data_IF_895978500582
#
_entry.id   IF_895978500582
#
_cell.length_a   1.000
_cell.length_b   1.000
_cell.length_c   1.000
_cell.angle_alpha   90.00
_cell.angle_beta   90.00
_cell.angle_gamma   90.00
#
_symmetry.space_group_name_H-M   'P 1'
#
loop_
_entity.id
_entity.type
_entity.pdbx_description
1 polymer ?
#
# COMPACT_ATOMS: atom_id res chain seq x y z
N UNK A 1 28.08 35.30 -6.12
CA UNK A 1 27.47 34.56 -5.01
C UNK A 1 25.33 35.05 -5.02
N UNK A 2 24.84 35.04 -6.15
CA UNK A 2 23.60 34.87 -6.47
C UNK A 2 22.88 34.32 -5.66
N UNK A 3 21.71 34.77 -4.64
CA UNK A 3 20.71 34.36 -3.96
C UNK A 3 20.29 32.78 -4.38
N UNK A 4 20.24 32.20 -4.12
CA UNK A 4 19.53 30.43 -4.62
C UNK A 4 17.74 30.97 -4.49
N UNK A 5 17.66 31.59 -5.48
CA UNK A 5 16.34 31.70 -5.97
C UNK A 5 15.04 30.11 -5.68
N UNK A 6 14.51 29.52 -4.14
CA UNK A 6 13.71 28.49 -4.44
C UNK A 6 12.83 28.74 -5.64
N UNK A 7 12.98 28.04 -6.90
CA UNK A 7 11.81 28.19 -7.73
C UNK A 7 10.63 27.47 -7.32
N UNK A 8 9.88 28.45 -6.75
CA UNK A 8 8.62 28.32 -6.43
C UNK A 8 7.84 27.21 -7.71
N UNK A 9 8.15 27.55 -9.20
CA UNK A 9 7.80 26.97 -10.53
C UNK A 9 8.27 25.53 -10.76
N UNK A 10 8.68 24.98 -9.73
CA UNK A 10 9.38 23.25 -9.98
C UNK A 10 7.76 22.32 -9.71
N UNK A 11 6.76 22.60 -8.60
CA UNK A 11 5.86 21.98 -8.39
C UNK A 11 4.66 23.26 -8.57
N UNK A 12 3.47 22.25 -8.85
CA UNK A 12 2.23 23.39 -8.94
C UNK A 12 1.84 23.12 -7.85
N UNK A 13 1.18 23.97 -7.29
CA UNK A 13 -0.20 23.91 -5.45
C UNK A 13 -0.10 22.53 -5.13
N UNK A 14 -0.85 21.67 -6.35
CA UNK A 14 -0.83 20.03 -5.81
C UNK A 14 0.56 19.45 -5.45
N UNK A 15 1.72 19.81 -6.54
CA UNK A 15 2.65 19.17 -5.82
C UNK A 15 3.86 19.17 -4.85
N UNK A 16 3.77 20.64 -4.50
CA UNK A 16 3.55 21.11 -2.77
C UNK A 16 2.76 20.47 -1.60
N UNK A 17 2.21 20.50 -2.19
CA UNK A 17 0.67 19.84 -0.61
C UNK A 17 0.91 18.64 -1.19
N UNK A 18 1.08 17.59 -2.29
CA UNK A 18 1.59 16.88 -2.12
C UNK A 18 2.72 16.43 -1.00
N UNK A 19 3.82 17.04 -1.03
CA UNK A 19 5.50 17.13 -0.38
C UNK A 19 5.14 17.42 0.90
N UNK A 20 3.72 18.18 1.56
CA UNK A 20 3.37 18.27 2.77
C UNK A 20 2.80 17.17 3.46
N UNK A 21 1.65 16.46 2.97
CA UNK A 21 0.87 15.50 3.31
C UNK A 21 2.31 14.16 3.58
N UNK A 22 2.51 13.74 2.88
CA UNK A 22 3.45 12.21 2.63
C UNK A 22 4.89 13.36 4.10
N UNK A 23 5.00 14.28 4.18
CA UNK A 23 6.06 14.63 5.66
C UNK A 23 5.17 14.13 6.97
N UNK A 24 3.48 14.39 6.72
CA UNK A 24 2.94 14.31 7.87
C UNK A 24 3.01 12.49 8.25
N UNK A 25 2.68 11.67 7.13
CA UNK A 25 2.95 9.92 7.57
C UNK A 25 4.20 9.75 8.32
N UNK A 26 5.42 10.02 8.10
CA UNK A 26 6.36 9.51 9.10
C UNK A 26 6.15 10.15 10.43
N UNK A 27 5.43 11.03 10.55
CA UNK A 27 5.32 12.15 11.79
C UNK A 27 4.33 10.74 12.70
N UNK A 28 3.21 10.40 11.30
CA UNK A 28 1.92 9.59 12.49
C UNK A 28 2.72 8.34 12.92
N UNK A 29 4.15 7.91 12.36
CA UNK A 29 4.51 6.91 12.43
C UNK A 29 5.26 7.05 14.22
N UNK A 30 5.92 7.91 14.03
CA UNK A 30 6.86 8.49 15.62
C UNK A 30 5.53 8.83 16.68
N UNK A 31 4.87 9.37 16.28
CA UNK A 31 4.05 9.60 17.00
C UNK A 31 3.37 8.09 17.79
N UNK A 32 3.10 6.83 16.64
CA UNK A 32 2.60 5.82 17.43
C UNK A 32 3.85 4.84 17.65
N UNK A 33 5.35 5.24 17.46
CA UNK A 33 5.93 4.76 18.27
C UNK A 33 6.33 5.03 19.58
N UNK A 34 5.71 6.53 20.44
CA UNK A 34 5.73 6.95 21.16
C UNK A 34 4.73 6.27 21.88
N UNK A 35 3.14 6.46 21.51
CA UNK A 35 1.76 6.17 22.11
C UNK A 35 1.83 4.90 22.10
N UNK A 36 2.20 4.23 21.35
CA UNK A 36 1.83 2.77 21.33
C UNK A 36 0.99 2.30 20.42
N UNK A 37 0.20 1.24 20.12
CA UNK A 37 -0.64 0.52 19.43
C UNK A 37 -2.16 1.13 19.63
N UNK A 38 -2.86 2.25 18.36
CA UNK A 38 -3.63 2.61 18.58
C UNK A 38 -4.24 2.61 16.55
N UNK A 39 -5.74 1.91 17.03
CA UNK A 39 -6.62 1.35 16.03
C UNK A 39 -6.14 1.78 14.72
N UNK A 40 -6.43 3.74 15.32
CA UNK A 40 -6.51 4.54 13.63
C UNK A 40 -5.13 5.24 13.00
N UNK A 41 -4.33 4.85 13.61
CA UNK A 41 -2.85 5.96 13.57
C UNK A 41 -2.11 5.53 12.44
N UNK A 42 -2.20 4.34 12.32
CA UNK A 42 -1.18 3.47 10.99
C UNK A 42 -1.98 3.74 9.88
N UNK A 43 -3.79 3.64 9.94
CA UNK A 43 -4.27 3.31 9.03
C UNK A 43 -4.34 4.85 8.28
N UNK A 44 -4.43 6.00 9.28
CA UNK A 44 -4.63 7.48 8.71
C UNK A 44 -3.48 7.47 8.06
N UNK A 45 -2.00 7.17 8.68
CA UNK A 45 -0.76 7.15 8.09
C UNK A 45 -0.35 7.06 6.53
N UNK A 46 -1.28 5.32 6.16
CA UNK A 46 -1.80 4.64 5.00
C UNK A 46 -2.93 5.39 4.19
N UNK A 47 -3.46 6.17 5.21
CA UNK A 47 -4.46 7.11 4.39
C UNK A 47 -3.96 8.46 3.48
N UNK A 48 -2.99 8.94 4.71
CA UNK A 48 -2.74 10.05 3.56
C UNK A 48 -1.50 10.11 3.08
N UNK A 49 -0.39 8.76 2.49
CA UNK A 49 0.10 8.14 1.78
C UNK A 49 -0.28 8.09 0.49
N UNK A 50 -1.86 7.71 0.51
CA UNK A 50 -2.84 7.33 -0.64
C UNK A 50 -2.85 8.47 -1.42
N UNK A 51 -3.20 9.69 -0.71
CA UNK A 51 -3.77 10.92 -0.75
C UNK A 51 -2.88 11.69 -1.48
N UNK A 52 -1.34 11.84 -0.48
CA UNK A 52 -0.61 12.18 -1.37
C UNK A 52 -0.10 11.56 -3.15
N UNK A 53 -0.34 10.29 -2.97
CA UNK A 53 -0.13 9.93 -4.41
C UNK A 53 -1.03 10.37 -5.17
N UNK A 54 -1.93 10.34 -5.11
CA UNK A 54 -2.87 10.95 -6.57
C UNK A 54 -3.00 12.70 -6.68
N UNK A 55 -2.37 13.75 -5.23
CA UNK A 55 -1.97 14.55 -5.58
C UNK A 55 -0.76 15.20 -6.18
N UNK A 56 0.17 13.83 -6.12
CA UNK A 56 1.51 13.86 -6.96
C UNK A 56 1.93 13.27 -8.83
N UNK A 57 0.41 12.76 -8.81
CA UNK A 57 0.07 12.29 -9.55
C UNK A 57 -0.56 12.73 -10.67
N UNK A 58 -1.62 14.08 -10.18
CA UNK A 58 -1.91 15.03 -10.54
C UNK A 58 -0.69 15.87 -11.46
N UNK A 59 -0.02 16.89 -10.27
CA UNK A 59 1.22 17.32 -10.63
C UNK A 59 1.76 17.17 -11.52
N UNK A 60 2.33 15.40 -11.58
CA UNK A 60 3.41 15.04 -12.92
C UNK A 60 2.13 14.86 -14.03
N UNK A 61 1.29 14.70 -14.39
CA UNK A 61 0.27 14.36 -15.53
C UNK A 61 -0.09 15.82 -15.93
N UNK A 62 -0.68 17.30 -15.33
CA UNK A 62 -1.28 18.16 -15.44
C UNK A 62 0.05 19.77 -15.07
N UNK A 63 0.80 19.11 -14.88
CA UNK A 63 2.27 20.26 -14.65
C UNK A 63 3.32 20.18 -15.28
N UNK A 64 3.98 19.18 -14.87
CA UNK A 64 5.63 18.60 -14.71
C UNK A 64 5.63 18.26 -16.34
N UNK A 65 4.80 17.52 -16.87
CA UNK A 65 4.66 17.03 -18.15
C UNK A 65 4.56 17.75 -19.38
N UNK A 66 3.82 19.05 -18.81
CA UNK A 66 3.71 20.29 -19.60
C UNK A 66 4.33 21.30 -19.28
N UNK A 67 5.65 20.99 -18.70
CA UNK A 67 6.50 22.15 -18.83
C UNK A 67 7.32 21.65 -20.23
N UNK A 68 7.84 23.16 -20.70
CA UNK A 68 8.80 22.97 -22.01
C UNK A 68 10.23 23.68 -21.60
N UNK A 69 11.14 23.37 -22.77
CA UNK A 69 12.16 23.76 -22.22
C UNK A 69 12.43 25.04 -23.29
N UNK A 70 13.27 26.10 -22.36
CA UNK A 70 13.45 27.28 -22.70
C UNK A 70 14.26 27.61 -23.93
N UNK A 71 13.54 27.20 -25.38
CA UNK A 71 14.69 27.37 -26.53
C UNK A 71 14.87 28.14 -27.24
N UNK A 72 14.01 29.95 -26.37
CA UNK A 72 14.31 31.13 -27.38
C UNK A 72 15.92 31.69 -27.94
N UNK A 73 17.06 31.12 -26.69
CA UNK A 73 18.22 31.50 -27.21
C UNK A 73 19.06 30.49 -28.67
N UNK A 74 18.45 29.54 -28.70
CA UNK A 74 18.84 28.74 -29.78
C UNK A 74 17.39 28.85 -30.82
N UNK A 75 16.71 29.53 -30.48
CA UNK A 75 15.95 29.99 -32.14
C UNK A 75 16.81 31.35 -32.41
N UNK A 76 17.11 32.26 -31.77
CA UNK A 76 17.53 33.54 -31.87
C UNK A 76 18.80 32.72 -32.40
N UNK A 77 19.80 32.22 -32.18
CA UNK A 77 21.24 31.64 -32.61
C UNK A 77 20.89 31.07 -34.07
N UNK A 78 19.46 30.19 -33.98
CA UNK A 78 19.60 29.73 -35.24
C UNK A 78 19.10 31.11 -36.44
N UNK A 79 18.41 31.77 -36.11
CA UNK A 79 17.96 32.69 -36.89
C UNK A 79 18.87 33.93 -37.43
N UNK A 80 19.73 33.92 -36.75
CA UNK A 80 21.09 34.82 -36.96
C UNK A 80 22.19 33.89 -37.45
N UNK A 81 22.60 32.56 -37.59
CA UNK A 81 22.91 31.76 -38.90
C UNK A 81 22.12 31.82 -40.02
N UNK A 82 21.16 31.77 -39.93
CA UNK A 82 20.06 32.09 -41.20
C UNK A 82 20.29 33.20 -42.22
N UNK A 83 20.24 34.24 -40.96
CA UNK A 83 20.34 35.99 -41.40
C UNK A 83 21.51 35.85 -42.16
N UNK A 84 22.77 35.37 -41.12
CA UNK A 84 24.33 35.63 -41.56
C UNK A 84 24.84 34.57 -42.85
N UNK A 85 24.06 33.50 -43.36
CA UNK A 85 24.39 32.69 -44.74
C UNK A 85 23.19 33.42 -46.02
N UNK A 86 21.93 34.19 -45.44
CA UNK A 86 21.44 35.06 -46.48
C UNK A 86 22.11 36.12 -46.53
N UNK A 87 23.06 36.91 -46.16
CA UNK A 87 23.80 38.03 -46.12
C UNK A 87 25.00 37.50 -46.66
N UNK A 88 25.58 36.53 -46.12
CA UNK A 88 26.69 35.71 -47.35
C UNK A 88 26.31 35.24 -48.73
N UNK A 89 25.31 34.60 -49.15
CA UNK A 89 25.01 34.79 -50.14
C UNK A 89 24.56 36.30 -51.32
N UNK A 90 23.97 37.30 -50.26
CA UNK A 90 23.68 38.24 -51.18
C UNK A 90 25.11 39.13 -51.14
N UNK A 91 26.10 38.69 -50.55
CA UNK A 91 27.39 39.57 -50.59
C UNK A 91 28.35 38.73 -52.01
N UNK A 92 28.42 37.18 -51.73
CA UNK A 92 28.88 36.14 -53.30
C UNK A 92 28.24 36.38 -54.01
N UNK A 93 26.95 37.21 -54.44
CA UNK A 93 26.31 37.59 -55.96
C UNK A 93 26.00 38.45 -56.52
N UNK A 94 26.39 39.67 -55.17
CA UNK A 94 25.69 41.08 -55.34
C UNK A 94 26.74 41.77 -56.89
N UNK A 95 27.82 40.90 -57.71
CA UNK A 95 28.26 40.84 -58.86
C UNK A 95 27.42 40.53 -59.92
N UNK A 96 26.58 39.42 -59.60
CA UNK A 96 26.02 38.65 -61.00
C UNK A 96 24.42 38.95 -60.55
N UNK A 97 23.73 39.42 -58.98
CA UNK A 97 22.54 39.54 -59.39
C UNK A 97 22.15 41.09 -59.23
N UNK A 98 21.51 41.87 -61.08
CA UNK A 98 20.98 42.95 -60.92
C UNK A 98 19.96 42.85 -60.63
N UNK A 99 19.40 43.94 -59.83
CA UNK A 99 18.63 44.31 -58.82
C UNK A 99 17.62 44.87 -59.42
N UNK A 100 16.89 44.10 -60.55
CA UNK A 100 15.89 44.45 -61.15
C UNK A 100 14.45 44.56 -60.44
N UNK A 101 13.69 45.49 -60.06
CA UNK A 101 12.82 45.53 -59.63
C UNK A 101 11.51 45.51 -60.62
N UNK A 102 10.43 45.11 -61.01
CA UNK A 102 9.22 45.47 -61.34
C UNK A 102 8.44 46.49 -60.59
N UNK A 103 7.91 47.18 -61.00
CA UNK A 103 6.57 47.61 -60.64
C UNK A 103 5.86 46.82 -59.65
N UNK A 104 5.32 45.88 -59.83
CA UNK A 104 4.31 45.19 -59.16
C UNK A 104 4.96 44.11 -57.88
N UNK A 105 6.42 44.17 -57.77
CA UNK A 105 7.34 43.13 -56.79
C UNK A 105 6.95 43.82 -55.59
N UNK A 106 6.70 42.59 -54.17
CA UNK A 106 6.35 43.58 -52.84
C UNK A 106 7.61 43.28 -52.03
N UNK A 107 7.82 44.00 -50.98
CA UNK A 107 8.80 43.56 -49.93
C UNK A 107 9.08 41.96 -49.57
N UNK A 108 8.11 41.15 -49.80
CA UNK A 108 8.50 39.90 -49.60
C UNK A 108 8.94 39.31 -50.65
N UNK A 109 8.98 39.93 -52.13
CA UNK A 109 9.73 39.39 -53.51
C UNK A 109 10.96 39.24 -53.66
N UNK A 110 11.52 39.88 -53.15
CA UNK A 110 12.98 40.55 -53.54
C UNK A 110 14.14 39.10 -53.58
N UNK A 111 13.44 38.25 -53.57
CA UNK A 111 14.36 36.48 -54.07
C UNK A 111 13.65 36.02 -54.77
N UNK A 112 13.77 36.31 -55.93
CA UNK A 112 12.94 35.54 -57.35
C UNK A 112 13.69 34.61 -57.43
N UNK A 113 12.75 33.57 -57.29
CA UNK A 113 13.36 31.62 -57.01
C UNK A 113 13.32 31.55 -58.98
N UNK A 114 12.58 32.25 -59.56
CA UNK A 114 12.59 31.60 -60.90
C UNK A 114 14.21 32.09 -61.55
N UNK A 115 15.29 32.69 -61.08
CA UNK A 115 16.22 33.18 -61.69
C UNK A 115 17.69 31.96 -61.06
N UNK A 116 17.22 31.25 -60.27
CA UNK A 116 17.96 30.11 -59.64
C UNK A 116 18.15 29.08 -60.61
N UNK A 117 19.43 28.49 -60.65
CA UNK A 117 19.69 27.11 -61.58
C UNK A 117 19.04 25.85 -60.82
N UNK A 118 19.26 24.67 -60.97
CA UNK A 118 19.08 23.68 -60.57
C UNK A 118 19.63 23.12 -59.38
N UNK A 119 20.82 23.54 -59.71
CA UNK A 119 22.10 23.15 -58.77
C UNK A 119 22.11 24.26 -57.82
N UNK A 120 21.47 24.94 -57.22
CA UNK A 120 21.58 26.58 -56.31
C UNK A 120 20.37 26.24 -55.31
N UNK A 121 19.16 25.75 -56.19
CA UNK A 121 17.46 24.93 -55.09
C UNK A 121 18.39 23.89 -54.72
N UNK A 122 18.63 23.04 -55.41
CA UNK A 122 19.50 21.84 -54.71
C UNK A 122 20.31 22.47 -53.60
N UNK A 123 21.94 23.33 -53.42
CA UNK A 123 22.32 24.08 -52.29
C UNK A 123 21.35 24.39 -51.44
N UNK A 124 20.39 25.52 -51.68
CA UNK A 124 19.50 26.01 -50.95
C UNK A 124 18.89 24.49 -49.92
N UNK A 125 18.33 23.36 -50.93
CA UNK A 125 17.48 22.68 -50.45
C UNK A 125 18.33 21.59 -49.32
N UNK A 126 19.77 21.58 -50.12
CA UNK A 126 20.57 20.87 -49.23
C UNK A 126 20.82 21.49 -47.60
N UNK A 127 21.00 22.78 -47.39
CA UNK A 127 21.29 23.55 -46.13
C UNK A 127 19.67 23.54 -45.47
N UNK A 128 18.91 23.67 -46.46
CA UNK A 128 17.40 23.89 -45.35
C UNK A 128 17.14 22.67 -45.13
N UNK A 129 17.92 21.50 -45.41
CA UNK A 129 17.49 20.09 -45.07
C UNK A 129 18.90 19.75 -43.69
N UNK A 130 19.87 20.26 -43.73
CA UNK A 130 21.14 20.80 -43.16
C UNK A 130 20.99 21.08 -42.19
N UNK A 131 19.73 22.47 -41.98
CA UNK A 131 19.39 23.20 -40.79
C UNK A 131 18.35 22.73 -40.11
N UNK A 132 17.60 21.62 -40.59
CA UNK A 132 16.85 20.65 -39.63
C UNK A 132 17.21 20.51 -38.49
N UNK A 133 16.82 21.30 -37.20
CA UNK A 133 17.39 21.22 -35.87
C UNK A 133 17.33 20.09 -35.29
N UNK A 134 18.48 19.47 -33.83
CA UNK A 134 18.40 18.36 -34.22
C UNK A 134 17.50 17.69 -32.97
N UNK A 135 17.04 18.79 -32.23
CA UNK A 135 15.54 18.36 -31.80
C UNK A 135 14.70 18.04 -32.71
N UNK A 136 13.81 18.68 -33.87
CA UNK A 136 13.45 18.37 -34.97
C UNK A 136 13.88 16.87 -35.15
N UNK A 137 14.62 16.47 -35.38
CA UNK A 137 15.29 15.14 -35.79
C UNK A 137 15.30 13.85 -34.50
N UNK A 138 15.69 14.03 -33.00
CA UNK A 138 15.38 13.25 -32.22
C UNK A 138 13.71 13.24 -31.65
N UNK A 139 12.72 13.98 -31.83
CA UNK A 139 11.35 13.65 -32.00
C UNK A 139 10.99 13.02 -32.96
N UNK A 140 11.38 12.46 -33.87
CA UNK A 140 11.06 11.93 -35.35
C UNK A 140 12.48 10.60 -35.30
N UNK A 141 12.60 10.35 -34.48
CA UNK A 141 13.45 8.99 -34.05
C UNK A 141 12.78 8.52 -33.01
N UNK A 142 12.37 9.11 -32.03
CA UNK A 142 11.60 8.23 -30.51
C UNK A 142 10.13 7.79 -31.10
N UNK A 143 9.42 7.78 -32.38
CA UNK A 143 8.49 7.46 -33.17
C UNK A 143 9.14 5.91 -33.74
N UNK A 144 10.23 6.34 -34.38
CA UNK A 144 11.12 5.19 -34.84
C UNK A 144 11.52 3.86 -34.21
N UNK A 145 11.74 4.37 -32.84
CA UNK A 145 12.76 3.63 -32.13
C UNK A 145 11.52 3.02 -31.37
N UNK A 146 10.99 2.01 -31.58
CA UNK A 146 9.76 0.96 -30.40
C UNK A 146 10.73 0.05 -30.63
N UNK A 147 11.78 -0.32 -29.49
CA UNK A 147 12.14 -1.75 -28.85
C UNK A 147 11.39 -2.83 -29.01
N UNK A 148 11.57 -3.60 -29.83
CA UNK A 148 10.84 -5.13 -29.54
C UNK A 148 11.22 -5.72 -28.03
N UNK A 149 10.29 -5.24 -27.36
CA UNK A 149 10.49 -6.26 -26.16
C UNK A 149 9.43 -7.48 -26.61
N UNK A 150 9.55 -8.52 -26.16
CA UNK A 150 8.62 -9.37 -27.23
C UNK A 150 7.48 -9.80 -25.85
N UNK A 151 6.51 -8.75 -25.55
CA UNK A 151 5.26 -8.73 -25.03
C UNK A 151 4.00 -8.99 -25.97
N UNK A 152 3.31 -9.59 -25.90
CA UNK A 152 2.19 -10.65 -26.25
C UNK A 152 1.33 -9.56 -26.97
N UNK A 153 1.10 -7.73 -26.55
CA UNK A 153 -0.06 -7.24 -27.03
C UNK A 153 0.55 -6.73 -28.37
N UNK A 154 1.98 -7.37 -29.46
CA UNK A 154 2.30 -6.95 -30.37
C UNK A 154 1.06 -7.83 -31.64
N UNK A 155 0.63 -8.32 -31.13
CA UNK A 155 -0.41 -9.55 -32.36
C UNK A 155 -1.94 -9.14 -32.63
N UNK A 156 -2.83 -8.04 -31.82
CA UNK A 156 -3.74 -7.29 -32.17
C UNK A 156 -3.50 -6.53 -33.12
N UNK A 157 -3.52 -6.28 -34.37
CA UNK A 157 -3.50 -5.68 -35.17
C UNK A 157 -4.84 -4.34 -35.11
N UNK A 158 -4.51 -2.85 -34.96
CA UNK A 158 -5.01 -1.79 -35.38
C UNK A 158 -4.30 -0.31 -36.31
N UNK A 159 -3.72 -0.83 -37.08
CA UNK A 159 -3.41 -0.16 -37.92
C UNK A 159 -3.74 1.12 -38.48
N UNK A 160 -4.91 1.21 -38.24
CA UNK A 160 -6.19 2.10 -38.84
C UNK A 160 -7.27 3.10 -37.87
N UNK A 161 -6.98 2.80 -36.06
CA UNK A 161 -7.56 3.79 -35.09
C UNK A 161 -6.59 5.27 -34.67
N UNK A 162 -5.69 5.43 -35.35
CA UNK A 162 -4.72 6.44 -34.40
C UNK A 162 -4.79 7.49 -35.02
N UNK A 163 -5.21 7.60 -36.17
CA UNK A 163 -5.05 8.98 -37.18
C UNK A 163 -6.46 9.71 -37.18
N UNK A 164 -7.28 9.43 -35.91
CA UNK A 164 -8.82 10.18 -36.00
C UNK A 164 -9.03 10.44 -33.88
N UNK A 165 -8.04 10.09 -32.88
CA UNK A 165 -8.31 10.55 -32.34
C UNK A 165 -7.27 11.42 -31.90
N UNK A 166 -6.28 12.12 -32.42
CA UNK A 166 -4.90 13.14 -32.39
C UNK A 166 -6.00 14.44 -32.68
N UNK A 167 -7.02 14.48 -33.38
CA UNK A 167 -7.49 15.88 -33.56
C UNK A 167 -8.50 16.98 -32.82
N UNK A 168 -9.45 15.40 -32.26
CA UNK A 168 -10.74 15.87 -31.07
C UNK A 168 -9.67 16.56 -29.27
N UNK A 169 -8.53 15.84 -29.34
CA UNK A 169 -8.18 15.63 -28.03
C UNK A 169 -7.37 17.31 -27.95
N UNK A 170 -7.23 17.91 -28.82
CA UNK A 170 -6.60 19.33 -28.73
C UNK A 170 -7.63 21.11 -28.77
N UNK A 171 -9.12 20.63 -29.13
CA UNK A 171 -9.89 21.52 -28.76
C UNK A 171 -10.37 22.11 -27.43
N UNK A 172 -9.99 21.57 -26.65
CA UNK A 172 -10.75 21.62 -25.07
C UNK A 172 -9.59 22.28 -24.20
N UNK A 173 -8.64 22.34 -24.07
CA UNK A 173 -7.17 23.10 -23.48
C UNK A 173 -7.39 24.47 -23.62
N UNK A 174 -8.18 25.45 -22.70
CA UNK A 174 -8.21 26.60 -22.53
C UNK A 174 -6.74 27.12 -22.39
N UNK A 175 -6.46 28.15 -22.92
CA UNK A 175 -4.98 28.40 -22.83
C UNK A 175 -4.29 29.01 -21.83
N UNK A 176 -3.45 27.55 -20.90
CA UNK A 176 -2.57 27.81 -19.93
C UNK A 176 -0.95 28.13 -21.04
N UNK A 177 -0.57 29.40 -21.10
CA UNK A 177 0.42 29.37 -21.32
C UNK A 177 1.34 28.14 -21.00
N UNK A 178 2.46 27.71 -22.18
CA UNK A 178 2.71 26.48 -21.25
C UNK A 178 4.54 27.50 -20.35
N UNK A 179 4.32 26.61 -19.51
CA UNK A 179 5.47 26.87 -18.05
C UNK A 179 7.18 26.82 -19.14
N UNK A 180 7.83 27.88 -19.70
CA UNK A 180 8.53 27.80 -20.62
C UNK A 180 9.86 27.92 -19.06
N UNK A 181 10.87 26.97 -18.61
CA UNK A 181 12.13 27.23 -18.04
C UNK A 181 13.35 26.47 -18.65
N UNK A 182 14.52 26.92 -18.17
CA UNK A 182 16.07 26.59 -18.73
C UNK A 182 15.46 25.07 -18.45
N UNK A 183 16.57 24.12 -19.24
CA UNK A 183 17.20 22.82 -19.44
C UNK A 183 17.33 22.11 -18.43
N UNK A 184 18.39 23.09 -17.78
CA UNK A 184 18.84 22.25 -16.48
C UNK A 184 17.56 22.66 -15.24
N UNK A 185 16.97 23.25 -15.63
CA UNK A 185 15.55 23.54 -14.47
C UNK A 185 14.63 22.68 -14.59
N UNK A 186 14.39 22.35 -16.03
CA UNK A 186 13.09 21.31 -16.51
C UNK A 186 14.18 19.99 -15.82
N UNK A 187 15.02 19.34 -16.08
CA UNK A 187 15.88 18.01 -15.40
C UNK A 187 15.62 18.26 -14.27
N UNK A 188 15.81 19.33 -13.56
CA UNK A 188 15.97 19.02 -12.11
C UNK A 188 14.53 19.22 -11.38
N UNK A 189 13.52 19.33 -11.91
CA UNK A 189 11.57 19.43 -11.77
C UNK A 189 11.46 17.48 -12.14
N UNK A 190 11.84 17.40 -13.25
CA UNK A 190 11.53 16.02 -13.94
C UNK A 190 12.28 14.73 -12.69
N UNK A 191 13.25 15.08 -12.25
CA UNK A 191 14.08 14.34 -10.80
C UNK A 191 13.03 14.30 -9.57
N UNK A 192 13.35 15.58 -9.04
CA UNK A 192 12.10 16.15 -8.17
C UNK A 192 11.04 15.13 -8.08
N UNK A 193 10.25 15.56 -9.03
CA UNK A 193 8.89 14.90 -9.64
C UNK A 193 9.12 12.99 -9.16
N UNK A 194 9.88 12.92 -9.78
CA UNK A 194 10.68 11.45 -9.61
C UNK A 194 10.21 11.00 -7.96
N UNK A 195 11.59 12.08 -7.81
CA UNK A 195 11.97 11.64 -6.22
C UNK A 195 10.63 11.64 -5.17
N UNK A 196 9.44 12.48 -5.74
CA UNK A 196 8.54 12.68 -4.56
C UNK A 196 7.13 11.14 -4.98
N UNK A 197 7.35 11.03 -6.08
CA UNK A 197 6.49 9.76 -6.77
C UNK A 197 7.32 8.17 -5.94
N UNK A 198 9.05 8.66 -5.98
CA UNK A 198 9.31 7.09 -5.15
C UNK A 198 9.18 7.33 -3.68
N UNK A 199 9.33 8.28 -2.99
CA UNK A 199 9.02 8.55 -1.85
C UNK A 199 7.81 8.17 -1.27
N UNK A 200 6.59 8.19 -2.35
CA UNK A 200 5.37 8.14 -1.55
C UNK A 200 5.41 6.50 -1.96
N UNK A 201 5.45 5.83 -2.96
CA UNK A 201 5.01 4.68 -3.24
C UNK A 201 5.96 3.74 -1.88
N UNK A 202 7.37 4.22 -1.91
CA UNK A 202 8.53 3.52 -0.14
C UNK A 202 7.03 4.07 0.86
N UNK A 203 6.53 4.99 0.97
CA UNK A 203 5.46 5.58 2.20
C UNK A 203 4.44 4.27 2.29
N UNK A 204 3.56 3.98 1.05
CA UNK A 204 2.91 3.36 1.18
C UNK A 204 2.84 1.96 1.60
N UNK A 205 4.43 1.62 0.56
CA UNK A 205 5.16 0.09 1.00
C UNK A 205 4.76 -0.46 2.38
N UNK A 206 5.64 0.77 3.00
CA UNK A 206 5.63 0.77 5.04
C UNK A 206 4.30 1.14 5.54
N UNK A 207 3.43 1.64 4.91
CA UNK A 207 2.49 1.94 5.86
C UNK A 207 1.55 0.73 5.64
N UNK A 208 1.49 -0.20 4.79
CA UNK A 208 1.12 -1.64 4.63
C UNK A 208 1.65 -2.18 5.71
N UNK A 209 2.86 -2.18 5.83
CA UNK A 209 3.34 -2.96 6.95
C UNK A 209 3.42 -2.62 8.17
N UNK A 210 3.50 -1.71 8.43
CA UNK A 210 3.15 -1.24 9.77
C UNK A 210 1.64 -0.88 10.22
N UNK A 211 0.89 -1.27 8.77
CA UNK A 211 -1.08 -1.52 9.36
C UNK A 211 -0.90 -3.05 9.65
N UNK A 212 -0.15 -4.05 9.18
CA UNK A 212 0.11 -5.52 9.80
C UNK A 212 0.69 -5.78 10.85
N UNK A 213 1.90 -4.70 11.11
CA UNK A 213 2.44 -5.19 12.33
C UNK A 213 1.36 -4.50 13.38
N UNK A 214 0.89 -2.79 13.30
CA UNK A 214 0.03 -2.87 14.44
C UNK A 214 -1.19 -3.95 14.98
N UNK A 215 -1.85 -4.53 13.63
CA UNK A 215 -2.63 -5.37 13.63
C UNK A 215 -2.31 -6.77 14.40
N UNK A 216 -0.75 -7.19 14.06
CA UNK A 216 -0.11 -8.39 14.91
C UNK A 216 -0.38 -8.08 16.52
N UNK A 217 0.32 -6.41 16.64
CA UNK A 217 0.52 -6.04 17.88
C UNK A 217 -0.63 -6.33 18.94
N UNK A 218 -1.63 -6.10 18.19
CA UNK A 218 -3.12 -6.06 18.89
C UNK A 218 -3.89 -7.06 18.98
N UNK A 219 -3.62 -8.36 18.39
CA UNK A 219 -3.95 -9.11 18.38
C UNK A 219 -4.20 -10.06 19.61
N UNK A 220 -3.35 -10.08 20.50
CA UNK A 220 -3.38 -10.31 22.09
C UNK A 220 -4.13 -9.80 23.02
N UNK A 221 -3.94 -8.04 22.75
CA UNK A 221 -4.72 -7.17 23.63
C UNK A 221 -6.17 -6.95 23.50
N UNK A 222 -6.95 -8.30 24.39
CA UNK A 222 -8.54 -8.40 24.21
C UNK A 222 -9.62 -6.66 23.88
N UNK A 223 -8.72 -5.88 24.71
CA UNK A 223 -9.07 -4.52 25.08
C UNK A 223 -9.12 -3.57 23.13
N UNK A 224 -7.89 -3.94 22.64
CA UNK A 224 -7.81 -3.10 21.65
C UNK A 224 -7.63 -4.36 19.82
N UNK A 225 -7.68 -5.29 20.39
CA UNK A 225 -7.42 -6.26 19.26
C UNK A 225 -8.88 -5.95 18.12
N UNK A 226 -8.48 -5.62 16.88
CA UNK A 226 -9.49 -5.71 15.50
C UNK A 226 -9.35 -7.07 15.07
N UNK A 227 -10.82 -7.29 14.82
CA UNK A 227 -11.43 -8.31 13.79
C UNK A 227 -10.33 -10.10 13.96
N UNK A 228 -10.70 -10.73 15.06
CA UNK A 228 -9.70 -11.82 14.99
C UNK A 228 -9.85 -12.72 13.55
N UNK A 229 -8.29 -13.05 12.89
CA UNK A 229 -8.18 -13.46 12.10
C UNK A 229 -7.38 -14.87 12.80
N UNK A 230 -7.65 -15.92 11.82
CA UNK A 230 -7.33 -17.03 12.04
C UNK A 230 -5.65 -17.48 11.52
N UNK A 231 -5.02 -16.69 12.42
CA UNK A 231 -3.19 -16.50 12.23
C UNK A 231 -2.74 -17.55 13.20
N UNK A 232 -1.43 -17.94 12.46
CA UNK A 232 -0.91 -19.14 13.67
C UNK A 232 -0.59 -18.18 15.06
N UNK A 233 -0.86 -19.35 16.04
CA UNK A 233 -0.62 -18.22 17.32
C UNK A 233 0.66 -18.59 17.81
N UNK A 234 2.05 -18.95 17.64
CA UNK A 234 3.41 -18.73 17.14
C UNK A 234 3.59 -17.27 16.72
N UNK A 235 2.92 -17.08 16.00
CA UNK A 235 3.05 -15.87 15.05
C UNK A 235 2.92 -14.26 15.75
N UNK A 236 1.83 -14.47 16.31
CA UNK A 236 0.89 -13.52 17.64
C UNK A 236 1.72 -13.42 18.75
N UNK A 237 2.10 -14.74 19.21
CA UNK A 237 2.38 -14.82 20.47
C UNK A 237 4.03 -14.11 20.61
N UNK A 238 5.06 -14.56 19.23
CA UNK A 238 5.88 -13.98 19.20
C UNK A 238 6.37 -12.52 19.12
N UNK A 239 4.91 -11.94 18.47
CA UNK A 239 4.94 -9.73 18.56
C UNK A 239 4.35 -9.51 20.05
N UNK A 240 3.37 -10.12 20.43
CA UNK A 240 2.75 -10.09 21.55
C UNK A 240 2.74 -11.26 22.20
N UNK A 241 3.23 -11.49 23.89
CA UNK A 241 2.47 -13.16 24.04
C UNK A 241 1.38 -12.97 24.55
N UNK A 242 0.58 -13.62 24.60
CA UNK A 242 -0.70 -14.38 25.23
C UNK A 242 -0.47 -14.02 26.63
N UNK A 243 -1.83 -13.02 27.41
CA UNK A 243 -1.51 -12.98 29.18
C UNK A 243 -1.87 -14.73 29.23
N UNK A 244 -1.76 -15.14 30.72
CA UNK A 244 -1.68 -16.60 31.36
C UNK A 244 -3.09 -16.62 31.44
N UNK A 245 -3.82 -15.56 32.07
CA UNK A 245 -4.91 -15.31 32.78
C UNK A 245 -5.54 -13.90 32.08
N UNK A 246 -7.02 -14.33 31.30
CA UNK A 246 -7.52 -13.21 31.01
C UNK A 246 -8.82 -12.89 31.72
N UNK A 247 -8.71 -11.68 32.74
CA UNK A 247 -10.03 -11.35 33.48
C UNK A 247 -10.83 -11.06 32.29
N UNK A 248 -12.23 -11.17 31.77
CA UNK A 248 -13.30 -10.30 31.28
C UNK A 248 -14.60 -11.36 31.37
N UNK A 249 -15.84 -10.21 30.76
CA UNK A 249 -16.95 -10.76 30.96
C UNK A 249 -17.67 -11.63 29.88
N UNK A 250 -17.77 -13.27 30.41
CA UNK A 250 -18.62 -14.09 29.78
C UNK A 250 -18.70 -14.21 28.52
N UNK A 251 -19.48 -15.00 28.13
CA UNK A 251 -19.76 -16.10 27.28
C UNK A 251 -18.99 -15.25 25.54
N UNK A 252 -19.45 -13.79 25.77
CA UNK A 252 -19.69 -13.05 24.57
C UNK A 252 -17.95 -13.07 23.82
N UNK A 253 -16.97 -13.60 24.76
CA UNK A 253 -15.38 -13.68 24.10
C UNK A 253 -15.55 -14.85 23.56
N UNK A 254 -16.47 -16.18 23.98
CA UNK A 254 -16.11 -17.62 23.35
C UNK A 254 -16.19 -17.07 21.57
N UNK A 255 -17.08 -16.59 21.01
CA UNK A 255 -16.97 -16.35 19.47
C UNK A 255 -15.37 -15.44 19.46
N UNK A 256 -14.73 -14.85 19.70
CA UNK A 256 -13.75 -14.34 19.18
C UNK A 256 -12.73 -15.19 19.24
N UNK A 257 -12.77 -16.15 20.61
CA UNK A 257 -11.63 -17.33 20.53
C UNK A 257 -11.67 -18.41 18.89
N UNK A 258 -13.01 -18.27 18.93
CA UNK A 258 -12.76 -19.04 17.81
C UNK A 258 -12.30 -18.53 16.04
N UNK A 259 -12.81 -17.60 16.44
CA UNK A 259 -12.44 -16.57 14.92
C UNK A 259 -11.06 -16.51 15.20
N UNK A 260 -9.84 -16.21 16.25
CA UNK A 260 -9.03 -16.42 15.83
C UNK A 260 -8.53 -17.45 15.56
N UNK A 261 -9.28 -18.61 15.45
CA UNK A 261 -9.28 -19.94 15.22
C UNK A 261 -8.18 -21.22 16.42
N UNK A 262 -8.48 -20.10 17.65
CA UNK A 262 -8.51 -20.93 19.12
C UNK A 262 -9.13 -21.92 19.11
N UNK A 263 -9.11 -22.91 20.45
CA UNK A 263 -9.83 -23.61 20.78
C UNK A 263 -10.07 -23.66 22.29
N UNK A 264 -11.19 -23.82 22.75
CA UNK A 264 -11.51 -24.02 24.31
C UNK A 264 -12.11 -24.76 24.66
N UNK A 265 -12.32 -25.09 26.02
CA UNK A 265 -13.44 -25.83 27.03
C UNK A 265 -14.27 -24.42 27.75
N UNK A 266 -15.25 -24.87 27.60
CA UNK A 266 -16.34 -23.34 28.60
C UNK A 266 -16.83 -24.29 29.93
N UNK A 267 -16.35 -24.03 30.81
CA UNK A 267 -16.87 -24.60 31.82
C UNK A 267 -17.79 -23.75 33.14
N UNK A 268 -19.09 -24.51 33.17
CA UNK A 268 -19.79 -23.75 33.95
C UNK A 268 -21.12 -24.51 34.30
N UNK A 269 -21.53 -23.75 35.74
CA UNK A 269 -22.67 -24.61 35.99
C UNK A 269 -24.30 -24.08 35.71
N UNK A 270 -24.28 -22.89 34.96
CA UNK A 270 -25.42 -22.21 34.47
C UNK A 270 -25.39 -23.17 33.32
N UNK A 271 -26.86 -23.67 33.33
CA UNK A 271 -27.18 -24.96 32.24
C UNK A 271 -28.36 -23.75 31.07
N UNK A 272 -28.37 -22.76 31.52
CA UNK A 272 -29.15 -21.74 30.51
C UNK A 272 -27.77 -21.29 29.62
N UNK A 273 -26.77 -20.40 30.18
CA UNK A 273 -25.58 -19.79 30.06
C UNK A 273 -25.38 -20.74 28.71
N UNK A 274 -24.71 -22.20 29.08
CA UNK A 274 -24.60 -23.45 28.15
C UNK A 274 -25.48 -23.76 26.76
N UNK A 275 -27.01 -23.42 27.15
CA UNK A 275 -27.52 -24.01 26.28
C UNK A 275 -27.79 -22.85 25.33
N UNK A 276 -27.50 -21.79 25.41
CA UNK A 276 -27.38 -20.19 24.67
C UNK A 276 -26.16 -20.44 23.60
N UNK A 277 -25.16 -21.19 23.71
CA UNK A 277 -24.12 -21.45 23.12
C UNK A 277 -24.44 -22.60 21.75
N UNK A 278 -23.95 -22.46 20.26
CA UNK A 278 -24.39 -22.55 19.25
C UNK A 278 -23.55 -24.03 19.24
N UNK A 279 -24.12 -25.09 18.51
CA UNK A 279 -23.29 -25.94 18.48
C UNK A 279 -22.63 -25.94 17.50
N UNK A 280 -22.39 -25.23 16.52
CA UNK A 280 -21.11 -24.74 15.19
C UNK A 280 -21.04 -23.12 15.46
N UNK A 281 -19.66 -23.05 15.60
CA UNK A 281 -18.89 -21.52 15.67
C UNK A 281 -18.26 -21.37 14.34
N UNK A 282 -18.93 -20.01 13.05
CA UNK A 282 -18.02 -19.50 12.28
C UNK A 282 -16.48 -18.76 12.72
N UNK A 283 -15.40 -19.51 11.96
CA UNK A 283 -14.11 -18.93 12.29
C UNK A 283 -14.05 -17.99 11.69
N UNK A 284 -14.87 -17.76 10.32
CA UNK A 284 -14.56 -16.81 9.41
C UNK A 284 -15.70 -15.53 8.97
N UNK A 285 -15.85 -14.40 8.91
CA UNK A 285 -16.28 -13.54 8.56
C UNK A 285 -17.36 -14.32 7.34
N UNK A 286 -16.99 -14.45 6.38
CA UNK A 286 -17.65 -15.07 5.23
C UNK A 286 -17.81 -16.48 5.67
N UNK A 287 -18.36 -17.17 6.72
CA UNK A 287 -19.15 -18.65 7.30
C UNK A 287 -18.56 -19.58 6.69
N UNK A 288 -17.74 -20.06 5.93
CA UNK A 288 -16.97 -21.62 5.09
C UNK A 288 -16.68 -22.44 5.85
N UNK A 289 -15.70 -21.79 7.10
CA UNK A 289 -14.99 -22.65 8.15
C UNK A 289 -15.61 -22.59 9.31
N UNK A 290 -16.70 -24.12 10.02
CA UNK A 290 -16.75 -24.02 11.66
C UNK A 290 -16.08 -24.80 12.47
N UNK A 291 -16.34 -24.39 13.29
CA UNK A 291 -15.53 -25.72 14.35
C UNK A 291 -16.88 -25.79 15.33
N UNK A 292 -16.79 -27.07 15.44
CA UNK A 292 -18.54 -28.09 16.03
C UNK A 292 -17.88 -27.59 17.84
N UNK A 293 -18.92 -27.19 18.13
CA UNK A 293 -19.11 -26.97 19.89
C UNK A 293 -19.60 -28.23 20.27
N UNK A 294 -18.68 -28.85 20.90
CA UNK A 294 -19.67 -30.32 21.53
C UNK A 294 -20.03 -30.08 22.97
N UNK A 295 -21.24 -31.35 23.60
CA UNK A 295 -21.73 -30.46 24.95
C UNK A 295 -20.86 -31.99 25.82
N UNK A 296 -20.67 -31.76 26.52
CA UNK A 296 -20.20 -32.77 27.34
C UNK A 296 -20.70 -33.84 28.11
N UNK A 297 -22.11 -33.52 28.45
CA UNK A 297 -23.19 -33.59 28.88
C UNK A 297 -22.96 -34.92 30.10
N UNK A 298 -23.61 -34.92 31.43
CA UNK A 298 -22.84 -36.32 32.07
C UNK A 298 -24.05 -37.24 32.02
N UNK A 299 -24.96 -36.94 30.76
CA UNK A 299 -26.14 -38.18 30.21
C UNK A 299 -26.56 -39.09 29.48
N UNK A 300 -25.14 -38.18 28.22
CA UNK A 300 -24.83 -38.66 27.06
C UNK A 300 -23.95 -39.34 26.63
N UNK A 301 -23.64 -40.86 27.20
CA UNK A 301 -22.50 -41.78 27.05
C UNK A 301 -21.06 -40.35 27.13
N UNK A 302 -20.62 -40.20 28.54
CA UNK A 302 -19.12 -39.57 29.16
C UNK A 302 -18.28 -39.63 28.50
N UNK A 303 -18.08 -38.36 27.18
CA UNK A 303 -17.62 -38.15 26.54
C UNK A 303 -16.04 -37.66 27.40
N UNK A 304 -15.03 -39.04 27.15
CA UNK A 304 -13.70 -38.85 28.25
C UNK A 304 -12.59 -38.05 28.58
N UNK A 305 -12.37 -37.41 29.42
CA UNK A 305 -11.95 -36.24 29.81
C UNK A 305 -10.21 -36.05 29.13
N UNK A 306 -9.46 -37.12 28.67
CA UNK A 306 -8.63 -37.33 27.66
C UNK A 306 -8.75 -37.13 26.39
N UNK A 307 -10.03 -37.75 25.58
CA UNK A 307 -10.36 -37.16 24.73
C UNK A 307 -10.95 -35.61 24.12
N UNK A 308 -11.21 -35.16 25.36
CA UNK A 308 -11.72 -33.79 25.41
C UNK A 308 -10.57 -32.88 25.33
N UNK A 309 -9.21 -33.46 25.91
CA UNK A 309 -8.34 -32.49 26.18
C UNK A 309 -7.39 -32.76 24.81
N UNK A 310 -7.40 -34.18 24.57
CA UNK A 310 -6.70 -33.88 23.02
C UNK A 310 -6.73 -33.34 21.59
N UNK A 311 -8.37 -33.43 21.70
CA UNK A 311 -9.41 -32.90 21.13
C UNK A 311 -9.33 -31.32 20.53
N UNK A 312 -9.14 -30.61 22.07
CA UNK A 312 -8.79 -28.97 22.37
C UNK A 312 -7.81 -28.52 22.00
N UNK A 313 -6.43 -29.62 22.20
CA UNK A 313 -4.96 -29.40 22.21
C UNK A 313 -4.79 -29.35 20.74
N UNK A 314 -5.75 -30.51 19.39
CA UNK A 314 -4.98 -29.99 17.95
C UNK A 314 -6.24 -29.27 17.75
N UNK A 315 -6.48 -28.30 18.53
CA UNK A 315 -7.63 -27.37 17.82
C UNK A 315 -9.10 -28.05 16.75
N UNK A 316 -8.90 -29.29 16.77
CA UNK A 316 -10.38 -29.92 16.33
C UNK A 316 -11.71 -29.36 16.30
N UNK A 317 -12.05 -29.33 17.72
CA UNK A 317 -13.29 -28.73 18.11
C UNK A 317 -13.19 -28.37 19.90
N UNK A 318 -14.17 -27.12 20.20
CA UNK A 318 -14.60 -27.08 21.33
C UNK A 318 -15.22 -27.62 21.81
N UNK A 319 -15.81 -27.72 23.61
CA UNK A 319 -16.33 -28.05 24.79
C UNK A 319 -16.71 -27.33 25.31
N UNK A 320 -17.99 -27.70 25.30
CA UNK A 320 -18.84 -26.88 27.28
C UNK A 320 -19.41 -27.70 27.96
N UNK A 321 -19.41 -27.78 29.43
CA UNK A 321 -19.34 -28.57 30.46
C UNK A 321 -20.04 -28.25 31.34
N UNK A 322 -21.41 -28.79 31.68
CA UNK A 322 -22.74 -27.36 32.36
C UNK A 322 -22.80 -28.08 33.73
N UNK A 323 -21.45 -28.99 34.20
CA UNK A 323 -21.94 -29.43 35.68
C UNK A 323 -20.63 -29.20 36.36
N UNK A 324 -21.00 -28.64 37.46
CA UNK A 324 -19.41 -28.23 38.12
C UNK A 324 -18.54 -29.22 39.04
N UNK A 325 -19.25 -30.05 39.27
CA UNK A 325 -18.30 -31.82 39.40
C UNK A 325 -17.56 -32.04 38.05
N UNK A 326 -17.79 -32.59 37.62
CA UNK A 326 -17.46 -32.54 36.10
C UNK A 326 -16.20 -31.88 35.80
N UNK A 327 -16.55 -30.35 35.77
CA UNK A 327 -15.54 -28.79 35.54
C UNK A 327 -14.46 -29.04 36.45
N UNK A 328 -14.33 -29.50 37.95
CA UNK A 328 -13.65 -30.09 38.66
C UNK A 328 -12.65 -31.30 38.64
N UNK A 329 -13.23 -31.95 38.09
CA UNK A 329 -12.69 -33.37 37.74
C UNK A 329 -11.72 -33.09 36.53
N UNK A 330 -12.49 -32.51 35.12
CA UNK A 330 -11.66 -32.40 34.22
C UNK A 330 -10.54 -31.37 34.37
N UNK A 331 -10.72 -30.37 34.93
CA UNK A 331 -9.59 -29.43 35.43
C UNK A 331 -8.66 -29.96 36.19
N UNK A 332 -8.51 -30.99 37.19
CA UNK A 332 -7.89 -32.05 37.83
C UNK A 332 -6.84 -33.06 36.47
N UNK A 333 -7.83 -33.75 35.53
CA UNK A 333 -7.02 -34.00 34.58
C UNK A 333 -6.36 -33.17 33.60
N UNK A 334 -6.84 -32.26 33.39
CA UNK A 334 -6.00 -31.16 32.07
C UNK A 334 -4.59 -30.89 33.19
N UNK A 335 -4.53 -30.43 34.65
CA UNK A 335 -3.28 -30.06 35.17
C UNK A 335 -2.37 -31.81 34.96
N UNK A 336 -3.06 -32.75 35.29
CA UNK A 336 -1.65 -34.27 34.69
C UNK A 336 -1.27 -34.49 33.57
N UNK A 337 -2.11 -33.82 32.28
CA UNK A 337 -1.85 -34.04 30.93
C UNK A 337 -0.64 -33.47 30.63
N UNK A 338 -1.26 -31.78 31.36
CA UNK A 338 -0.65 -30.45 31.01
C UNK A 338 0.71 -30.74 31.60
N UNK A 339 0.91 -31.42 32.54
CA UNK A 339 2.47 -31.99 33.25
C UNK A 339 3.59 -32.71 32.21
N UNK A 340 2.57 -33.57 31.87
CA UNK A 340 3.01 -34.85 30.58
C UNK A 340 3.59 -34.42 29.60
N UNK A 341 3.05 -32.99 29.20
CA UNK A 341 3.06 -32.00 27.80
C UNK A 341 4.68 -31.33 28.29
N UNK A 342 4.07 -30.52 29.29
CA UNK A 342 5.25 -29.70 29.66
C UNK A 342 6.58 -30.69 30.05
N UNK A 343 7.10 -31.98 30.39
CA UNK A 343 7.84 -32.64 30.30
C UNK A 343 8.36 -32.88 29.10
N UNK A 344 7.64 -33.28 28.58
CA UNK A 344 8.02 -33.76 26.86
C UNK A 344 8.20 -32.30 25.81
N UNK A 345 7.78 -31.62 26.44
CA UNK A 345 8.53 -29.89 26.07
C UNK A 345 7.68 -29.80 24.46
N UNK A 346 5.81 -30.74 24.70
CA UNK A 346 5.34 -30.09 23.71
C UNK A 346 4.54 -28.65 23.98
N UNK A 347 3.76 -28.06 23.07
CA UNK A 347 3.23 -26.97 23.01
C UNK A 347 2.45 -26.89 22.05
N UNK A 348 1.28 -26.41 22.15
CA UNK A 348 0.11 -25.99 21.23
C UNK A 348 0.11 -25.45 20.11
N UNK A 349 -0.32 -26.00 19.70
CA UNK A 349 0.02 -25.20 17.62
C UNK A 349 -0.81 -23.79 17.88
N UNK A 350 -2.38 -24.15 17.98
CA UNK A 350 -3.04 -22.95 18.79
C UNK A 350 -3.17 -22.77 19.82
N UNK A 351 -3.22 -21.81 20.77
CA UNK A 351 -3.89 -21.30 21.60
C UNK A 351 -4.88 -22.24 22.10
N UNK A 352 -4.82 -22.89 23.23
CA UNK A 352 -5.96 -23.33 23.80
C UNK A 352 -6.59 -22.44 25.45
N UNK A 353 -8.07 -22.43 25.46
CA UNK A 353 -8.46 -21.59 26.49
C UNK A 353 -9.27 -22.27 27.59
N UNK A 354 -8.61 -22.06 28.61
CA UNK A 354 -9.87 -23.04 29.64
C UNK A 354 -10.45 -21.65 30.18
N UNK A 355 -11.33 -21.80 29.76
CA UNK A 355 -13.08 -20.74 30.25
C UNK A 355 -13.70 -21.08 31.47
N UNK A 356 -13.23 -20.46 32.66
CA UNK A 356 -13.41 -20.99 34.20
C UNK A 356 -15.04 -20.13 34.38
N UNK A 357 -16.44 -20.62 34.16
CA UNK A 357 -17.50 -19.56 34.47
C UNK A 357 -18.32 -20.20 35.86
N UNK A 358 -17.98 -21.04 36.94
CA UNK A 358 -18.57 -21.54 37.87
C UNK A 358 -18.47 -20.33 38.84
N UNK A 359 -19.15 -20.56 39.70
CA UNK A 359 -19.28 -19.39 41.01
C UNK A 359 -18.73 -19.83 42.17
N UNK A 360 -17.89 -20.99 41.89
CA UNK A 360 -17.04 -21.46 42.75
C UNK A 360 -15.52 -20.88 42.38
N UNK A 361 -14.57 -20.66 42.94
CA UNK A 361 -13.55 -19.87 42.20
C UNK A 361 -12.78 -20.90 42.34
N UNK A 362 -11.45 -20.86 41.34
CA UNK A 362 -10.52 -22.42 40.97
C UNK A 362 -9.86 -22.24 42.41
N UNK A 363 -9.11 -23.14 43.37
CA UNK A 363 -8.92 -23.89 44.44
C UNK A 363 -7.15 -22.62 44.51
N UNK A 364 -6.60 -21.40 44.73
CA UNK A 364 -5.38 -20.58 44.27
C UNK A 364 -4.20 -21.94 44.36
N UNK A 365 -4.01 -23.29 44.83
CA UNK A 365 -3.24 -23.87 44.55
C UNK A 365 -3.43 -24.32 42.96
N UNK A 366 -4.10 -25.18 42.52
CA UNK A 366 -4.35 -25.50 41.09
C UNK A 366 -4.47 -24.30 40.51
N UNK A 367 -4.68 -23.15 40.50
CA UNK A 367 -4.46 -21.96 39.64
C UNK A 367 -3.24 -22.12 40.08
N UNK A 368 -2.03 -21.58 40.46
CA UNK A 368 -0.94 -21.06 40.77
C UNK A 368 -0.14 -22.12 39.99
N UNK A 369 -0.63 -23.56 40.02
CA UNK A 369 -0.23 -24.55 39.29
C UNK A 369 -0.40 -24.57 37.46
N UNK A 370 -1.66 -24.20 37.37
CA UNK A 370 -2.48 -24.18 35.69
C UNK A 370 -1.05 -22.71 35.34
N UNK A 371 -1.38 -21.80 36.03
CA UNK A 371 -0.37 -20.30 35.14
C UNK A 371 0.85 -20.94 35.29
N UNK A 372 1.88 -21.61 35.62
CA UNK A 372 2.72 -22.11 35.57
C UNK A 372 3.09 -23.06 34.28
N UNK A 373 2.02 -23.70 34.50
CA UNK A 373 1.88 -25.32 33.29
C UNK A 373 1.59 -24.41 31.73
N UNK A 374 0.43 -23.64 31.77
CA UNK A 374 -0.08 -22.08 31.00
C UNK A 374 0.95 -21.70 30.17
N UNK A 375 1.57 -21.27 30.55
CA UNK A 375 3.42 -20.46 30.46
C UNK A 375 4.00 -21.68 29.52
N UNK A 376 4.39 -22.91 29.84
CA UNK A 376 5.09 -23.77 29.15
C UNK A 376 4.37 -24.40 28.02
N UNK A 377 3.20 -24.51 28.23
CA UNK A 377 2.61 -25.23 27.57
C UNK A 377 1.85 -24.58 25.92
N UNK A 378 1.32 -23.08 26.12
CA UNK A 378 0.66 -22.25 25.27
C UNK A 378 -0.92 -22.42 25.55
N UNK A 379 -1.31 -22.61 26.93
CA UNK A 379 -2.55 -22.11 27.41
C UNK A 379 -2.87 -21.02 27.82
N UNK A 380 -4.12 -20.48 28.15
CA UNK A 380 -4.34 -19.69 28.62
C UNK A 380 -5.98 -19.91 29.24
N UNK A 381 -6.04 -19.58 30.28
CA UNK A 381 -6.72 -19.45 31.78
C UNK A 381 -7.96 -18.10 31.46
N UNK A 382 -9.34 -18.36 31.64
CA UNK A 382 -10.07 -17.15 31.41
C UNK A 382 -10.83 -16.85 32.61
N UNK A 383 -10.99 -16.26 33.20
CA UNK A 383 -12.20 -16.17 34.26
C UNK A 383 -13.25 -15.01 34.25
N UNK A 384 -14.51 -15.80 34.38
CA UNK A 384 -15.55 -14.74 33.80
C UNK A 384 -16.07 -14.03 35.19
N UNK A 385 -16.06 -14.66 36.07
CA UNK A 385 -16.51 -14.03 37.58
C UNK A 385 -15.42 -14.15 38.29
N UNK A 386 -15.20 -12.85 38.81
CA UNK A 386 -14.47 -12.24 40.55
C UNK A 386 -14.81 -13.26 41.15
N UNK A 387 -14.50 -13.11 42.54
CA UNK A 387 -15.47 -14.04 43.64
C UNK A 387 -16.26 -12.71 44.05
N UNK A 388 -17.71 -12.61 44.01
CA UNK A 388 -18.27 -11.78 45.11
C UNK A 388 -18.17 -11.92 46.33
N UNK A 389 -17.28 -10.68 46.63
CA UNK A 389 -17.02 -10.31 47.94
C UNK A 389 -14.81 -10.70 47.97
N UNK A 390 -14.03 -9.25 47.99
CA UNK A 390 -13.27 -8.74 48.34
C UNK A 390 -13.58 -7.59 48.98
#
# INVERSE_FOLDING_TARGET
>A
MNADYFHWDYFSHAGWISVLVWLIVPLCWVVYSIKGPRRWLCPIGLGLAIVALVLAKDNSKNYVNLIQPDRSAEIAAQQERQEASRKALQVSRGSELSDVRFAEDTAADSLDRAGMDEDDLKYLGRHIKSATPDWKKEKKSRTAGGIDDGSVESAVGGDNAIAAADSEFLDGMEEEAPVVMLEEDLERANRLDALNLKVIYALIFFGLLMVVYDYLRRANIYAKASLPLPLPSAWINGLTPLPVVVEGAGPVGLSRLVKRGDSFVYLTDDKEAAAKIPEAIPRLPLGRKRIDVLRADGEQGSIDDDFIFETVWFGRSSFVVDSAGRSKELLDRFIDLLTQRKDTRAKVRQSMHLVWDLDDPIPEEQKQKLITLAKATGLSLYICNEPKGA
#
